data_IF_740278847177
#
_entry.id   IF_740278847177
#
_cell.length_a   1.000
_cell.length_b   1.000
_cell.length_c   1.000
_cell.angle_alpha   90.00
_cell.angle_beta   90.00
_cell.angle_gamma   90.00
#
_symmetry.space_group_name_H-M   'P 1'
#
loop_
_entity.id
_entity.type
_entity.pdbx_description
1 polymer ?
#
# COMPACT_ATOMS: atom_id res chain seq x y z
N UNK A 1 16.46 -43.63 2.73
CA UNK A 1 16.81 -42.92 2.69
C UNK A 1 15.46 -41.89 1.85
N UNK A 2 15.04 -40.84 2.50
CA UNK A 2 13.50 -40.43 2.75
C UNK A 2 13.16 -39.70 1.44
N UNK A 3 12.24 -40.03 0.54
CA UNK A 3 11.86 -39.23 -0.56
C UNK A 3 11.44 -37.36 -0.31
N UNK A 4 11.62 -36.77 1.15
CA UNK A 4 11.06 -35.65 1.56
C UNK A 4 12.47 -34.99 1.19
N UNK A 5 13.55 -35.28 1.65
CA UNK A 5 14.90 -35.01 1.72
C UNK A 5 15.62 -34.43 -0.11
N UNK A 6 14.87 -34.87 -1.36
CA UNK A 6 14.67 -34.30 -2.45
C UNK A 6 14.36 -33.37 -2.52
N UNK A 7 13.06 -33.40 -2.34
CA UNK A 7 11.98 -32.25 -2.36
C UNK A 7 12.24 -30.76 -1.96
N UNK A 8 12.66 -30.51 -0.73
CA UNK A 8 13.00 -29.56 -0.29
C UNK A 8 14.05 -28.69 -0.67
N UNK A 9 15.41 -29.70 -1.25
CA UNK A 9 16.29 -29.33 -1.69
C UNK A 9 16.27 -28.64 -3.39
N UNK A 10 15.35 -29.51 -4.13
CA UNK A 10 14.74 -28.89 -5.44
C UNK A 10 14.05 -27.28 -5.37
N UNK A 11 13.01 -27.24 -4.39
CA UNK A 11 12.79 -25.54 -4.21
C UNK A 11 13.97 -24.48 -3.43
N UNK A 12 15.05 -25.48 -2.63
CA UNK A 12 15.68 -24.09 -2.62
C UNK A 12 17.10 -23.77 -3.35
N UNK A 13 17.13 -24.82 -4.69
CA UNK A 13 17.76 -24.60 -6.02
C UNK A 13 17.29 -23.34 -6.61
N UNK A 14 15.87 -23.60 -6.59
CA UNK A 14 14.96 -22.70 -7.49
C UNK A 14 15.61 -21.29 -7.09
N UNK A 15 14.54 -21.32 -5.44
CA UNK A 15 15.17 -20.05 -4.97
C UNK A 15 16.57 -19.59 -4.94
N UNK A 16 17.93 -20.12 -5.33
CA UNK A 16 19.22 -19.61 -5.01
C UNK A 16 19.77 -19.15 -6.47
N UNK A 17 18.76 -19.62 -7.78
CA UNK A 17 19.35 -19.06 -8.86
C UNK A 17 18.66 -18.50 -8.93
N UNK A 18 17.13 -18.00 -8.19
CA UNK A 18 16.04 -16.94 -9.01
C UNK A 18 17.01 -15.51 -7.82
N UNK A 19 17.76 -15.96 -7.38
CA UNK A 19 18.74 -14.77 -6.11
C UNK A 19 20.18 -14.53 -6.71
N UNK A 20 20.66 -15.16 -8.08
CA UNK A 20 21.84 -15.34 -9.31
C UNK A 20 21.24 -14.27 -10.08
N UNK A 21 20.50 -14.99 -10.79
CA UNK A 21 19.78 -14.17 -12.01
C UNK A 21 19.80 -12.74 -12.10
N UNK A 22 19.56 -12.18 -13.28
CA UNK A 22 19.30 -10.56 -13.34
C UNK A 22 18.28 -10.60 -13.86
N UNK A 23 16.86 -11.57 -13.54
CA UNK A 23 15.59 -11.52 -14.30
C UNK A 23 15.07 -10.82 -12.47
N UNK A 24 13.90 -10.49 -12.51
CA UNK A 24 13.31 -10.16 -10.93
C UNK A 24 11.83 -11.36 -10.68
N UNK A 25 12.65 -11.90 -9.48
CA UNK A 25 11.82 -12.85 -9.04
C UNK A 25 10.29 -13.01 -9.18
N UNK A 26 9.92 -12.45 -8.72
CA UNK A 26 8.56 -11.79 -9.21
C UNK A 26 7.96 -12.30 -10.25
N UNK A 27 8.33 -12.21 -11.32
CA UNK A 27 8.43 -13.00 -12.63
C UNK A 27 8.35 -14.14 -13.34
N UNK A 28 8.88 -15.17 -12.08
CA UNK A 28 8.83 -16.58 -12.30
C UNK A 28 8.21 -17.22 -11.09
N UNK A 29 6.77 -17.62 -11.61
CA UNK A 29 5.55 -18.24 -10.68
C UNK A 29 6.22 -19.09 -9.68
N UNK A 30 7.57 -20.02 -10.43
CA UNK A 30 7.79 -21.01 -9.81
C UNK A 30 8.79 -20.62 -7.79
N UNK A 31 9.00 -19.51 -7.82
CA UNK A 31 10.04 -19.03 -6.81
C UNK A 31 8.69 -18.91 -5.85
N UNK A 32 7.65 -18.18 -6.20
CA UNK A 32 6.41 -18.07 -5.12
C UNK A 32 6.05 -19.41 -4.76
N UNK A 33 5.50 -20.81 -5.27
CA UNK A 33 5.29 -22.24 -5.00
C UNK A 33 6.26 -22.52 -4.70
N UNK A 34 7.63 -22.12 -4.81
CA UNK A 34 8.87 -22.70 -3.99
C UNK A 34 9.13 -21.76 -2.41
N UNK A 35 9.03 -21.06 -2.19
CA UNK A 35 8.59 -20.05 -1.38
C UNK A 35 7.40 -20.69 -0.40
N UNK A 36 6.34 -21.29 -0.83
CA UNK A 36 5.34 -21.81 -0.15
C UNK A 36 5.92 -22.91 0.30
N UNK A 37 6.26 -23.77 -0.62
CA UNK A 37 6.71 -25.47 -0.08
C UNK A 37 8.02 -25.04 0.64
N UNK A 38 8.80 -24.47 1.28
CA UNK A 38 9.78 -24.37 1.71
C UNK A 38 9.23 -24.09 2.99
N UNK A 39 8.52 -23.02 3.57
CA UNK A 39 7.64 -22.46 4.21
C UNK A 39 6.52 -23.63 4.81
N UNK A 40 6.27 -24.36 4.49
CA UNK A 40 5.68 -26.03 4.65
C UNK A 40 6.50 -27.00 5.41
N UNK A 41 7.72 -27.19 4.35
CA UNK A 41 8.49 -27.91 4.78
C UNK A 41 8.83 -27.26 6.77
N UNK A 42 9.22 -26.43 6.61
CA UNK A 42 9.86 -25.85 8.08
C UNK A 42 8.88 -26.06 9.14
N UNK A 43 7.18 -25.48 8.52
CA UNK A 43 6.51 -25.97 9.84
C UNK A 43 6.35 -27.64 9.86
N UNK A 44 6.52 -28.45 8.69
CA UNK A 44 6.09 -30.19 9.23
C UNK A 44 7.34 -30.33 10.16
N UNK A 45 8.63 -29.83 9.47
CA UNK A 45 9.93 -30.89 10.16
C UNK A 45 10.14 -29.83 11.47
N UNK A 46 9.92 -29.01 11.64
CA UNK A 46 9.95 -28.23 13.53
C UNK A 46 11.75 -28.21 13.41
N UNK A 47 12.39 -27.72 12.48
CA UNK A 47 13.80 -28.23 12.57
C UNK A 47 14.60 -26.74 12.25
N UNK A 48 15.26 -26.28 13.57
CA UNK A 48 16.04 -25.08 13.49
C UNK A 48 17.20 -25.23 12.25
N UNK A 49 17.53 -26.21 12.04
CA UNK A 49 18.80 -26.26 11.02
C UNK A 49 17.96 -26.08 10.00
N UNK A 50 17.42 -26.89 9.56
CA UNK A 50 16.68 -26.30 8.13
C UNK A 50 16.22 -25.12 7.76
N UNK A 51 15.29 -24.15 9.01
CA UNK A 51 15.31 -22.79 8.70
C UNK A 51 15.97 -22.17 9.05
N UNK A 52 17.67 -22.36 9.61
CA UNK A 52 18.40 -21.57 9.34
C UNK A 52 19.28 -21.82 7.46
N UNK A 53 19.16 -22.88 7.11
CA UNK A 53 19.78 -23.17 5.67
C UNK A 53 19.27 -22.66 4.80
N UNK A 54 17.37 -22.34 4.74
CA UNK A 54 16.64 -21.93 4.03
C UNK A 54 16.66 -20.38 4.20
N UNK A 55 16.58 -19.50 5.55
CA UNK A 55 16.50 -18.40 5.54
C UNK A 55 17.20 -17.63 4.98
N UNK A 56 18.55 -18.02 4.39
CA UNK A 56 19.55 -16.98 3.68
C UNK A 56 19.14 -16.74 2.51
N UNK A 57 18.10 -17.63 1.39
CA UNK A 57 17.80 -17.65 0.28
C UNK A 57 16.77 -16.91 0.34
N UNK A 58 15.62 -16.81 1.16
CA UNK A 58 14.59 -16.15 1.32
C UNK A 58 14.58 -14.41 1.44
N UNK A 59 15.55 -14.74 2.59
CA UNK A 59 16.48 -13.32 2.60
C UNK A 59 16.17 -12.36 1.16
N UNK A 60 17.81 -13.24 1.21
CA UNK A 60 18.47 -13.04 -0.58
C UNK A 60 16.88 -12.46 -1.48
N UNK A 61 15.84 -13.49 -2.08
CA UNK A 61 14.93 -13.25 -3.02
C UNK A 61 13.99 -11.89 -2.35
N UNK A 62 13.91 -11.69 -0.70
CA UNK A 62 13.13 -10.52 -0.77
C UNK A 62 13.78 -9.32 -0.73
N UNK A 63 15.21 -8.97 -0.27
CA UNK A 63 16.16 -7.65 -0.84
C UNK A 63 16.33 -7.44 -2.57
N UNK A 64 16.11 -8.68 -3.22
CA UNK A 64 16.14 -7.98 -4.84
C UNK A 64 14.74 -7.96 -5.43
N UNK A 65 13.55 -8.95 -4.54
CA UNK A 65 12.12 -8.36 -5.02
C UNK A 65 11.94 -6.97 -4.55
N UNK A 66 12.27 -6.11 -3.24
CA UNK A 66 12.22 -5.27 -3.29
C UNK A 66 12.77 -4.05 -3.87
N UNK A 67 14.42 -4.65 -4.40
CA UNK A 67 15.29 -3.79 -5.29
C UNK A 67 14.68 -3.34 -6.19
N UNK A 68 13.95 -4.32 -6.76
CA UNK A 68 13.24 -4.46 -8.55
C UNK A 68 12.04 -3.40 -8.34
N UNK A 69 11.36 -2.86 -7.43
CA UNK A 69 9.74 -2.33 -7.14
C UNK A 69 9.73 -1.16 -7.78
N UNK A 70 11.02 -0.75 -8.31
CA UNK A 70 10.92 0.56 -8.71
C UNK A 70 11.23 0.40 -10.42
N UNK A 71 11.35 -0.76 -10.75
CA UNK A 71 11.83 -1.18 -12.03
C UNK A 71 10.59 -1.38 -13.19
N UNK A 72 9.79 -2.15 -12.49
CA UNK A 72 8.86 -2.92 -12.88
C UNK A 72 7.63 -1.74 -12.93
N UNK A 73 7.34 -1.13 -14.08
CA UNK A 73 5.62 -0.63 -14.57
C UNK A 73 4.92 -1.39 -15.01
N UNK A 74 5.54 -2.71 -15.72
CA UNK A 74 4.56 -3.62 -16.58
C UNK A 74 4.44 -4.55 -16.04
N UNK A 75 5.29 -5.66 -15.43
CA UNK A 75 5.55 -6.98 -14.95
C UNK A 75 4.81 -7.51 -13.39
N UNK A 76 4.32 -8.49 -13.51
CA UNK A 76 3.56 -8.97 -12.46
C UNK A 76 3.85 -8.57 -11.16
N UNK A 77 2.54 -8.49 -10.16
CA UNK A 77 2.15 -8.09 -8.84
C UNK A 77 3.43 -8.95 -7.67
N UNK A 78 4.52 -7.71 -7.11
CA UNK A 78 5.05 -8.46 -5.91
C UNK A 78 4.53 -8.90 -4.81
N UNK A 79 3.60 -8.56 -4.50
CA UNK A 79 3.10 -8.15 -3.45
C UNK A 79 2.69 -9.48 -3.16
N UNK A 80 1.94 -10.87 -3.76
CA UNK A 80 1.86 -11.97 -3.41
C UNK A 80 3.58 -12.92 -3.22
N UNK A 81 4.42 -12.32 -3.64
CA UNK A 81 5.82 -12.83 -3.35
C UNK A 81 6.41 -12.13 -2.12
N UNK A 82 5.89 -11.46 -1.78
CA UNK A 82 6.72 -10.63 -0.71
C UNK A 82 6.16 -11.17 0.67
N UNK A 83 4.27 -10.94 0.46
CA UNK A 83 3.70 -11.57 1.48
C UNK A 83 3.98 -13.24 2.03
N UNK A 84 4.05 -14.03 0.61
CA UNK A 84 4.53 -15.36 1.30
C UNK A 84 5.78 -15.42 2.33
N UNK A 85 7.07 -14.32 1.63
CA UNK A 85 8.53 -13.98 2.21
C UNK A 85 8.01 -13.98 3.75
N UNK A 86 6.77 -12.40 3.74
CA UNK A 86 6.95 -11.94 5.18
C UNK A 86 5.89 -12.88 5.95
N UNK A 87 5.45 -13.88 5.53
CA UNK A 87 4.58 -14.74 6.44
C UNK A 87 5.84 -16.07 6.92
N UNK A 88 6.75 -16.32 5.97
CA UNK A 88 7.68 -17.03 6.97
C UNK A 88 8.73 -16.12 7.53
N UNK A 89 9.13 -14.54 7.72
CA UNK A 89 9.39 -14.27 8.54
C UNK A 89 8.69 -13.62 9.85
N UNK A 90 7.53 -13.63 9.98
CA UNK A 90 6.86 -13.75 11.41
C UNK A 90 6.71 -15.09 12.10
N UNK A 91 6.82 -16.32 10.85
CA UNK A 91 6.14 -18.05 11.57
C UNK A 91 8.04 -18.10 11.75
N UNK A 92 8.66 -17.89 11.76
CA UNK A 92 10.23 -18.47 11.82
C UNK A 92 11.70 -17.87 12.30
N UNK A 93 11.14 -16.20 12.28
CA UNK A 93 12.26 -15.27 12.43
C UNK A 93 12.57 -15.15 13.73
N UNK A 94 12.01 -15.58 14.50
CA UNK A 94 12.84 -15.75 15.72
C UNK A 94 13.56 -16.89 15.95
N UNK A 95 13.87 -17.97 15.27
CA UNK A 95 14.53 -18.64 15.20
C UNK A 95 16.04 -18.58 14.91
N UNK A 96 15.85 -17.35 13.84
CA UNK A 96 16.86 -17.08 13.23
C UNK A 96 17.71 -15.79 13.94
N UNK A 97 17.12 -15.09 14.73
CA UNK A 97 17.28 -13.83 15.22
C UNK A 97 16.79 -12.45 14.02
N UNK A 98 15.75 -12.55 13.44
CA UNK A 98 15.42 -12.07 12.04
C UNK A 98 14.74 -11.24 12.84
N UNK A 99 14.53 -9.55 12.95
CA UNK A 99 13.60 -9.30 13.12
C UNK A 99 13.03 -8.75 11.71
N UNK A 100 11.41 -8.59 11.68
CA UNK A 100 10.22 -8.55 10.70
C UNK A 100 10.02 -7.01 10.45
N UNK A 101 10.55 -6.50 11.03
CA UNK A 101 9.45 -4.97 11.31
C UNK A 101 9.99 -4.19 10.23
N UNK A 102 11.22 -4.12 10.05
CA UNK A 102 11.90 -3.39 8.59
C UNK A 102 11.18 -4.24 7.51
N UNK A 103 11.60 -5.17 7.22
CA UNK A 103 10.93 -6.46 6.06
C UNK A 103 8.82 -5.99 6.14
N UNK A 104 8.25 -5.49 7.06
CA UNK A 104 6.91 -5.61 7.29
C UNK A 104 7.03 -4.07 6.72
N UNK A 105 7.26 -3.04 7.29
CA UNK A 105 7.46 -1.60 6.83
C UNK A 105 7.92 -1.49 5.94
N UNK A 106 8.74 -2.01 5.02
CA UNK A 106 8.81 -1.78 3.00
C UNK A 106 8.21 -2.39 2.81
N UNK A 107 7.45 -3.33 3.00
CA UNK A 107 6.38 -4.09 2.37
C UNK A 107 5.13 -3.03 1.82
N UNK A 108 4.93 -2.27 3.05
CA UNK A 108 3.84 -1.26 3.03
C UNK A 108 3.67 0.23 2.55
N UNK A 109 5.13 0.50 2.91
CA UNK A 109 5.96 1.74 2.26
C UNK A 109 5.90 1.55 0.83
N UNK A 110 6.62 0.55 0.01
CA UNK A 110 6.89 0.56 -1.14
C UNK A 110 6.61 -0.42 -2.11
N UNK A 111 5.61 -1.51 -1.98
CA UNK A 111 5.16 -2.40 -2.21
C UNK A 111 3.68 -2.34 -2.28
N UNK A 112 2.68 -2.27 -1.31
CA UNK A 112 1.80 -2.10 -1.23
C UNK A 112 1.33 -0.81 -1.81
N UNK A 113 1.70 0.24 -1.13
CA UNK A 113 1.34 1.80 -1.71
C UNK A 113 1.32 1.45 -3.05
N UNK A 114 1.92 0.93 -4.25
CA UNK A 114 1.83 0.63 -5.21
C UNK A 114 1.12 0.06 -5.87
N UNK A 115 0.54 -1.26 -5.38
CA UNK A 115 0.32 -2.18 -5.82
C UNK A 115 -1.34 -2.58 -4.74
N UNK A 116 -1.67 -1.75 -4.10
CA UNK A 116 -2.98 -1.77 -3.09
C UNK A 116 -4.08 -1.73 -4.55
N UNK A 117 -4.27 -0.92 -5.63
CA UNK A 117 -4.65 -1.33 -6.92
C UNK A 117 -5.30 -2.86 -7.31
N UNK A 118 -4.71 -3.22 -6.79
CA UNK A 118 -4.51 -5.62 -7.44
C UNK A 118 -5.34 -5.96 -6.43
N UNK A 119 -6.40 -6.66 -7.14
CA UNK A 119 -7.18 -7.54 -6.36
C UNK A 119 -6.74 -8.83 -5.53
N UNK A 120 -6.07 -8.85 -6.33
CA UNK A 120 -5.37 -10.44 -5.20
C UNK A 120 -4.53 -10.00 -4.76
N UNK A 121 -3.81 -8.94 -4.51
CA UNK A 121 -2.79 -8.58 -3.64
C UNK A 121 -3.36 -7.98 -2.43
N UNK A 122 -4.36 -7.14 -2.53
CA UNK A 122 -5.56 -6.45 -1.39
C UNK A 122 -5.70 -7.57 -0.84
N UNK A 123 -6.60 -8.43 -1.41
CA UNK A 123 -7.31 -9.87 -0.75
C UNK A 123 -6.45 -10.56 0.05
N UNK A 124 -4.71 -10.95 -0.48
CA UNK A 124 -4.34 -11.85 0.40
C UNK A 124 -3.07 -10.69 1.49
N UNK A 125 -3.45 -9.29 1.20
CA UNK A 125 -2.87 -8.52 2.49
C UNK A 125 -3.92 -8.38 3.61
N UNK A 126 -5.19 -8.40 2.86
CA UNK A 126 -6.22 -8.59 4.10
C UNK A 126 -6.11 -10.00 5.15
N UNK A 127 -6.04 -10.84 4.27
CA UNK A 127 -5.81 -12.71 4.52
C UNK A 127 -4.69 -12.71 5.87
N UNK A 128 -3.64 -11.88 5.05
CA UNK A 128 -2.54 -12.06 5.73
C UNK A 128 -2.77 -11.28 7.12
N UNK A 129 -3.31 -10.28 7.35
CA UNK A 129 -3.00 -9.13 8.24
C UNK A 129 -3.97 -10.11 9.60
N UNK A 130 -5.16 -10.67 8.65
CA UNK A 130 -6.35 -11.30 10.11
C UNK A 130 -5.56 -12.32 11.04
N UNK A 131 -4.81 -13.57 9.99
CA UNK A 131 -4.28 -14.62 10.14
C UNK A 131 -3.44 -14.33 11.64
N UNK A 132 -2.44 -13.07 11.30
CA UNK A 132 -1.23 -12.59 11.87
C UNK A 132 -1.93 -11.65 13.09
N UNK A 133 -3.33 -11.40 13.41
CA UNK A 133 -3.34 -9.64 13.67
C UNK A 133 -2.73 -10.11 15.29
N UNK A 134 -3.02 -11.21 15.63
CA UNK A 134 -2.64 -11.30 17.17
C UNK A 134 -0.97 -11.35 17.54
N UNK A 135 -0.01 -11.71 16.46
CA UNK A 135 1.32 -11.39 16.47
C UNK A 135 1.27 -9.98 16.21
N UNK A 136 0.99 -9.45 15.15
CA UNK A 136 1.26 -8.13 14.66
C UNK A 136 1.15 -6.96 15.90
N UNK A 137 0.23 -7.06 16.34
CA UNK A 137 -0.95 -5.72 17.26
C UNK A 137 0.48 -6.59 18.65
N UNK A 138 0.69 -7.86 19.03
CA UNK A 138 1.86 -7.69 19.92
C UNK A 138 3.13 -7.51 20.05
N UNK A 139 3.60 -7.88 18.53
CA UNK A 139 4.90 -7.16 18.15
C UNK A 139 5.34 -6.24 17.37
N UNK A 140 3.96 -5.53 16.90
CA UNK A 140 4.66 -3.96 15.83
C UNK A 140 3.25 -3.29 16.03
N UNK A 141 3.14 -3.26 17.37
CA UNK A 141 1.55 -2.28 17.10
C UNK A 141 1.36 -1.46 16.55
N UNK A 142 2.67 -0.62 16.29
CA UNK A 142 2.58 0.90 15.43
C UNK A 142 1.93 0.45 14.26
N UNK A 143 2.33 -0.91 13.78
CA UNK A 143 2.50 -0.83 12.15
C UNK A 143 1.02 -0.64 11.36
N UNK A 144 0.17 -1.66 12.21
CA UNK A 144 -1.89 -0.90 11.58
C UNK A 144 -1.91 0.49 11.27
N UNK A 145 -1.58 1.21 13.02
CA UNK A 145 -2.00 2.69 12.99
C UNK A 145 -1.26 3.83 12.07
N UNK A 146 0.34 3.22 11.90
CA UNK A 146 0.99 3.96 10.90
C UNK A 146 0.40 4.15 9.66
N UNK A 147 0.49 3.01 8.77
CA UNK A 147 0.08 2.25 7.43
C UNK A 147 -2.06 2.73 7.44
N UNK A 148 -2.78 2.97 8.59
CA UNK A 148 -4.39 3.17 7.85
C UNK A 148 -4.83 4.15 6.96
N UNK A 149 -3.68 5.24 6.26
CA UNK A 149 -4.21 5.83 5.11
C UNK A 149 -3.97 4.46 4.36
N UNK A 150 -2.80 4.17 3.87
CA UNK A 150 -2.68 3.20 2.90
C UNK A 150 -4.08 1.48 2.86
N UNK A 151 -3.84 1.15 3.62
CA UNK A 151 -5.36 0.49 4.43
C UNK A 151 -6.89 1.21 3.91
N UNK A 152 -7.15 2.14 3.91
CA UNK A 152 -7.98 2.96 3.28
C UNK A 152 -7.88 2.96 2.47
N UNK A 153 -6.83 3.46 1.56
CA UNK A 153 -6.85 3.08 -0.04
C UNK A 153 -7.31 1.81 -0.46
N UNK A 154 -6.85 0.69 -0.21
CA UNK A 154 -7.05 -0.44 -0.33
C UNK A 154 -8.48 -0.93 -0.61
N UNK A 155 -9.48 -0.57 0.68
CA UNK A 155 -10.49 -0.91 0.97
C UNK A 155 -11.63 0.02 0.25
N UNK A 156 -10.90 1.75 -0.23
CA UNK A 156 -12.01 2.47 -1.30
C UNK A 156 -11.38 1.59 -2.77
N UNK A 157 -10.21 0.69 -3.01
CA UNK A 157 -10.55 0.31 -4.23
C UNK A 157 -11.20 -0.66 -4.75
N UNK A 158 -11.06 -1.34 -3.48
CA UNK A 158 -11.15 -2.98 -3.56
C UNK A 158 -12.36 -3.40 -2.69
N UNK A 159 -13.12 -2.44 -2.93
CA UNK A 159 -14.60 -2.44 -1.47
C UNK A 159 -15.36 -4.08 -1.35
N UNK A 160 -15.35 -4.73 -3.18
CA UNK A 160 -16.76 -5.50 -3.13
C UNK A 160 -16.58 -7.19 -2.26
N UNK A 161 -14.96 -7.01 -2.57
CA UNK A 161 -14.47 -8.19 -1.51
C UNK A 161 -14.05 -8.12 -0.32
N UNK A 162 -13.40 -7.41 -0.07
CA UNK A 162 -12.65 -6.75 1.14
C UNK A 162 -13.03 -6.26 1.91
N UNK A 163 -14.85 -5.64 2.21
CA UNK A 163 -15.35 -4.73 3.55
C UNK A 163 -15.56 -6.24 4.46
N UNK A 164 -16.09 -7.57 4.20
CA UNK A 164 -15.89 -8.04 5.62
C UNK A 164 -14.46 -8.20 6.06
N UNK A 165 -13.72 -8.75 5.42
CA UNK A 165 -12.43 -9.10 5.84
C UNK A 165 -12.01 -7.31 6.61
N UNK A 166 -11.98 -6.66 5.96
CA UNK A 166 -11.21 -5.71 6.09
C UNK A 166 -11.62 -4.76 7.71
N UNK A 167 -13.26 -4.80 7.94
CA UNK A 167 -13.98 -4.90 9.46
C UNK A 167 -13.15 -5.53 10.55
N UNK A 168 -12.46 -6.79 10.13
CA UNK A 168 -12.05 -6.93 11.22
C UNK A 168 -10.74 -6.71 11.77
N UNK A 169 -9.88 -6.41 10.49
CA UNK A 169 -8.71 -5.48 10.67
C UNK A 169 -8.57 -4.32 11.50
N UNK A 170 -9.96 -4.13 10.92
CA UNK A 170 -10.15 -2.03 11.11
C UNK A 170 -10.04 -2.00 12.70
N UNK A 171 -10.43 -2.60 13.51
CA UNK A 171 -10.06 -2.45 15.17
C UNK A 171 -8.63 -1.99 15.55
N UNK A 172 -7.27 -2.76 14.35
CA UNK A 172 -5.99 -2.99 15.07
C UNK A 172 -5.45 -1.01 14.33
N UNK A 173 -6.12 -0.32 13.65
CA UNK A 173 -5.88 0.61 13.24
C UNK A 173 -6.59 1.70 14.09
N UNK A 174 -6.56 1.11 15.44
CA UNK A 174 -7.51 2.54 15.89
C UNK A 174 -6.14 2.46 17.44
N UNK A 175 -5.41 3.27 17.04
CA UNK A 175 -4.33 3.50 18.48
C UNK A 175 -4.19 4.66 19.30
N UNK A 176 -3.93 5.24 20.11
CA UNK A 176 -3.62 6.56 20.94
C UNK A 176 -2.79 7.65 19.37
N UNK A 177 -1.98 6.73 18.71
CA UNK A 177 -1.24 7.93 17.79
C UNK A 177 -2.36 8.08 16.47
N UNK A 178 -3.31 7.36 16.23
CA UNK A 178 -4.12 7.06 15.50
C UNK A 178 -5.55 7.48 14.92
N UNK A 179 -5.86 7.49 16.66
CA UNK A 179 -7.25 8.04 16.79
C UNK A 179 -8.32 8.98 16.37
N UNK A 180 -7.31 10.55 16.84
CA UNK A 180 -7.60 11.59 15.98
C UNK A 180 -7.55 11.32 14.68
N UNK A 181 -6.52 11.61 13.80
CA UNK A 181 -6.40 11.55 12.69
C UNK A 181 -7.40 10.17 11.52
N UNK A 182 -7.52 9.29 12.33
CA UNK A 182 -8.64 7.66 11.28
C UNK A 182 -10.09 8.66 11.28
N UNK A 183 -10.19 9.49 12.66
CA UNK A 183 -11.95 10.25 12.45
C UNK A 183 -11.89 11.05 11.23
N UNK A 184 -11.66 11.76 10.87
CA UNK A 184 -11.44 12.75 9.59
C UNK A 184 -11.10 11.98 8.31
N UNK A 185 -10.12 10.76 8.42
CA UNK A 185 -10.10 10.19 7.03
C UNK A 185 -11.21 8.88 6.81
N UNK A 186 -11.98 8.61 7.73
CA UNK A 186 -12.77 7.71 7.18
C UNK A 186 -14.18 8.19 7.18
N UNK A 187 -14.25 9.61 7.32
CA UNK A 187 -15.54 10.90 6.75
C UNK A 187 -14.96 11.28 5.29
N UNK A 188 -13.55 10.90 4.75
CA UNK A 188 -12.56 11.79 3.69
C UNK A 188 -12.83 10.55 2.73
N UNK A 189 -13.52 9.20 3.03
CA UNK A 189 -13.59 8.31 2.41
C UNK A 189 -13.98 8.03 0.71
N UNK A 190 -15.21 8.62 0.67
CA UNK A 190 -15.59 9.09 -0.93
C UNK A 190 -14.77 10.16 -1.48
N UNK A 191 -14.30 11.15 -0.52
CA UNK A 191 -12.78 11.79 -1.53
C UNK A 191 -12.13 11.20 -1.68
N UNK A 192 -11.53 10.09 -0.91
CA UNK A 192 -10.37 9.52 -1.41
C UNK A 192 -10.47 8.55 -2.55
N UNK A 193 -12.15 8.29 -2.99
CA UNK A 193 -12.33 7.77 -3.98
C UNK A 193 -12.14 8.37 -5.37
N UNK A 194 -13.03 9.54 -5.08
CA UNK A 194 -12.75 10.67 -6.59
C UNK A 194 -11.65 10.82 -6.52
N UNK A 195 -10.37 11.23 -5.50
CA UNK A 195 -8.97 11.20 -6.02
C UNK A 195 -8.84 10.63 -7.38
N UNK A 196 -8.77 9.07 -6.29
CA UNK A 196 -8.31 7.43 -6.82
C UNK A 196 -8.54 7.85 -8.25
N UNK A 197 -10.34 7.70 -8.61
CA UNK A 197 -11.09 7.51 -9.92
C UNK A 197 -10.11 8.81 -10.94
N UNK A 198 -9.76 10.07 -10.25
CA UNK A 198 -8.95 10.74 -10.78
C UNK A 198 -7.81 10.77 -11.74
N UNK A 199 -6.87 9.72 -10.82
CA UNK A 199 -5.47 9.23 -11.13
C UNK A 199 -5.77 8.26 -12.25
N UNK A 200 -6.71 7.38 -11.95
CA UNK A 200 -6.65 6.53 -13.06
C UNK A 200 -7.05 6.73 -14.22
N UNK A 201 -8.20 7.79 -14.36
CA UNK A 201 -8.68 8.64 -15.92
C UNK A 201 -7.12 8.80 -16.61
N UNK A 202 -6.31 9.66 -15.69
CA UNK A 202 -5.29 10.46 -16.49
C UNK A 202 -4.10 9.31 -16.48
N UNK A 203 -3.90 7.93 -15.81
CA UNK A 203 -2.31 7.27 -16.10
C UNK A 203 -2.36 6.20 -17.30
N UNK A 204 -3.70 6.70 -18.13
CA UNK A 204 -3.77 5.57 -19.48
C UNK A 204 -4.07 4.25 -18.81
N UNK A 205 -4.48 3.29 -20.02
CA UNK A 205 -5.31 2.09 -19.80
C UNK A 205 -4.48 0.92 -19.27
N UNK A 206 -2.83 1.04 -18.82
CA UNK A 206 -2.05 0.04 -18.13
C UNK A 206 -1.20 0.18 -17.16
N UNK A 207 -1.20 1.42 -16.37
CA UNK A 207 -0.58 1.98 -15.41
C UNK A 207 -1.68 1.31 -14.03
N UNK A 208 -0.54 0.70 -12.96
CA UNK A 208 -1.59 1.14 -11.76
C UNK A 208 -1.59 1.72 -11.17
N UNK A 209 -2.76 2.27 -10.04
CA UNK A 209 -3.28 3.76 -9.64
C UNK A 209 -2.24 4.13 -9.01
N UNK A 210 -1.59 3.18 -7.86
CA UNK A 210 -0.32 3.46 -7.07
C UNK A 210 0.53 3.64 -7.35
N UNK A 211 1.05 2.77 -8.65
CA UNK A 211 2.19 3.21 -8.86
C UNK A 211 2.35 4.74 -10.12
N UNK A 212 1.27 4.77 -10.50
CA UNK A 212 1.17 6.18 -11.09
C UNK A 212 1.15 7.59 -10.11
N UNK A 213 0.60 7.49 -8.72
CA UNK A 213 0.81 8.69 -7.77
C UNK A 213 2.18 8.72 -7.42
N UNK A 214 2.69 7.07 -7.16
CA UNK A 214 4.66 7.14 -7.03
C UNK A 214 5.20 7.89 -7.85
N UNK A 215 4.76 7.43 -9.37
CA UNK A 215 5.45 8.66 -10.49
C UNK A 215 5.40 9.99 -10.44
N UNK A 216 3.92 10.37 -10.18
CA UNK A 216 3.85 11.79 -9.91
C UNK A 216 4.68 13.01 -8.94
N UNK A 217 4.61 11.75 -7.89
CA UNK A 217 5.35 12.40 -6.35
C UNK A 217 6.86 12.74 -6.60
N UNK A 218 7.25 11.59 -7.81
CA UNK A 218 8.14 11.50 -7.93
C UNK A 218 9.13 12.78 -9.00
N UNK A 219 8.30 13.58 -9.58
CA UNK A 219 8.19 13.93 -10.75
C UNK A 219 8.09 16.02 -10.18
N UNK A 220 6.97 15.72 -8.94
CA UNK A 220 7.28 16.85 -8.37
C UNK A 220 8.11 17.42 -7.36
N UNK A 221 9.02 16.75 -7.20
CA UNK A 221 10.27 17.44 -6.88
C UNK A 221 11.61 17.65 -7.55
N UNK A 222 11.88 17.15 -8.60
CA UNK A 222 13.06 17.62 -9.40
C UNK A 222 12.73 18.27 -10.54
N UNK A 223 11.12 18.90 -10.73
CA UNK A 223 11.12 20.10 -11.65
C UNK A 223 11.01 21.47 -11.38
N UNK A 224 10.21 21.43 -9.70
CA UNK A 224 10.40 22.54 -9.14
C UNK A 224 11.93 23.06 -9.29
N UNK A 225 12.98 22.08 -9.10
CA UNK A 225 14.38 22.63 -8.39
C UNK A 225 15.28 22.76 -10.12
N UNK A 226 14.44 22.22 -10.99
CA UNK A 226 14.70 21.95 -12.92
C UNK A 226 14.08 23.49 -12.59
N UNK A 227 12.81 23.87 -12.74
CA UNK A 227 12.80 25.59 -12.90
C UNK A 227 13.41 26.59 -11.72
N UNK A 228 13.50 26.37 -10.72
CA UNK A 228 14.46 27.28 -10.14
C UNK A 228 15.69 27.24 -10.55
N UNK A 229 16.60 26.07 -11.32
CA UNK A 229 17.80 26.37 -11.96
C UNK A 229 17.79 27.02 -13.04
N UNK A 230 16.62 26.70 -14.03
CA UNK A 230 16.28 27.91 -15.24
C UNK A 230 15.91 29.10 -14.70
N UNK A 231 15.09 29.38 -13.87
CA UNK A 231 15.39 30.79 -13.43
C UNK A 231 16.43 31.56 -12.61
N UNK A 232 16.91 31.04 -12.09
CA UNK A 232 17.98 31.50 -11.67
C UNK A 232 19.96 31.37 -12.99
N UNK A 233 19.19 31.15 -13.66
CA UNK A 233 20.31 30.68 -15.19
C UNK A 233 19.83 31.78 -16.22
N UNK A 234 18.91 31.66 -16.51
CA UNK A 234 17.77 32.45 -17.92
C UNK A 234 17.35 33.97 -16.92
N UNK A 235 17.40 34.15 -16.16
CA UNK A 235 17.03 35.27 -15.30
C UNK A 235 15.42 36.26 -15.91
N UNK A 236 14.45 35.05 -16.45
CA UNK A 236 13.52 34.97 -17.09
C UNK A 236 12.42 35.11 -15.38
N UNK A 237 12.43 36.21 -15.18
CA UNK A 237 11.21 36.36 -14.39
C UNK A 237 9.66 36.55 -15.31
N UNK A 238 8.76 35.72 -15.07
CA UNK A 238 7.50 35.81 -15.73
C UNK A 238 7.07 36.78 -15.93
N UNK A 239 7.27 37.57 -17.31
CA UNK A 239 6.87 38.91 -17.85
C UNK A 239 4.93 38.80 -17.50
N UNK A 240 4.08 39.28 -16.82
CA UNK A 240 3.10 40.25 -17.18
C UNK A 240 3.06 40.65 -18.75
N UNK A 241 2.73 40.31 -19.60
CA UNK A 241 2.54 40.38 -20.88
C UNK A 241 1.24 39.54 -21.67
N UNK A 242 0.15 40.22 -21.42
CA UNK A 242 -0.83 39.71 -22.89
C UNK A 242 -0.71 39.61 -23.94
N UNK A 243 -1.23 38.52 -24.40
CA UNK A 243 -1.12 38.64 -25.90
C UNK A 243 -1.95 36.87 -26.04
N UNK A 244 -3.34 37.21 -27.39
CA UNK A 244 -3.95 36.73 -27.60
C UNK A 244 -3.77 35.25 -28.32
N UNK A 245 -4.39 34.23 -27.86
CA UNK A 245 -4.21 33.03 -28.91
C UNK A 245 -5.40 32.23 -27.73
N UNK A 246 -6.65 32.17 -28.82
CA UNK A 246 -7.95 31.47 -29.17
C UNK A 246 -6.76 30.25 -29.51
N UNK A 247 -6.73 28.95 -28.39
CA UNK A 247 -6.98 27.60 -29.03
C UNK A 247 -7.67 26.92 -28.04
N UNK A 248 -9.33 26.46 -28.49
CA UNK A 248 -10.03 25.79 -28.01
C UNK A 248 -9.85 24.26 -28.06
N UNK A 249 -10.56 23.57 -26.51
CA UNK A 249 -10.51 21.99 -26.73
C UNK A 249 -9.11 21.44 -26.41
N UNK A 250 -8.85 21.36 -25.57
CA UNK A 250 -9.26 20.20 -24.41
C UNK A 250 -9.11 20.37 -22.89
N UNK A 251 -10.07 19.51 -22.56
CA UNK A 251 -10.47 19.18 -21.12
C UNK A 251 -9.15 18.49 -20.56
N UNK A 252 -7.68 18.99 -20.54
CA UNK A 252 -6.66 18.53 -19.66
C UNK A 252 -6.94 18.67 -18.28
N UNK A 253 -7.74 17.66 -18.01
CA UNK A 253 -8.37 17.64 -16.26
C UNK A 253 -6.72 17.89 -15.38
N UNK A 254 -6.49 19.14 -14.96
CA UNK A 254 -5.01 19.12 -14.10
C UNK A 254 -5.24 18.37 -13.22
N UNK A 255 -3.96 17.45 -13.10
CA UNK A 255 -3.94 16.36 -12.15
C UNK A 255 -2.68 16.70 -11.41
N UNK A 256 -2.51 18.08 -11.30
CA UNK A 256 -1.57 19.08 -10.58
C UNK A 256 -2.59 19.94 -9.63
N UNK A 257 -3.88 19.65 -9.34
CA UNK A 257 -4.12 19.88 -7.83
C UNK A 257 -3.77 19.44 -6.55
N UNK A 258 -2.97 20.78 -6.03
CA UNK A 258 -2.45 20.11 -5.05
C UNK A 258 -2.89 19.20 -3.83
N UNK A 259 -4.50 19.92 -3.60
CA UNK A 259 -5.29 19.33 -2.53
C UNK A 259 -5.29 17.56 -3.16
N UNK A 260 -5.05 17.44 -4.12
CA UNK A 260 -5.92 15.72 -4.90
C UNK A 260 -4.44 15.33 -4.25
N UNK A 261 -2.93 15.93 -4.87
CA UNK A 261 -1.83 14.72 -4.26
C UNK A 261 -1.80 14.72 -2.50
N UNK A 262 -2.27 16.44 -2.21
CA UNK A 262 -2.08 15.81 -0.49
C UNK A 262 -3.07 14.38 0.00
N UNK A 263 -4.63 14.71 -0.26
CA UNK A 263 -5.78 13.59 -0.08
C UNK A 263 -4.79 12.24 -0.77
N UNK A 264 -3.75 12.11 -1.70
CA UNK A 264 -2.98 11.11 -1.90
C UNK A 264 -1.70 10.80 -1.49
N UNK A 265 -1.28 11.72 -1.10
CA UNK A 265 -0.42 11.63 -0.23
C UNK A 265 0.18 10.48 0.85
N UNK A 266 1.22 10.04 0.54
CA UNK A 266 1.67 8.71 1.82
C UNK A 266 1.78 9.12 2.83
N UNK A 267 1.14 9.33 4.07
CA UNK A 267 1.15 10.19 5.14
C UNK A 267 2.40 9.71 6.33
N UNK A 268 2.90 8.23 5.82
CA UNK A 268 3.75 7.74 6.63
C UNK A 268 4.93 8.38 6.99
N UNK A 269 5.17 9.90 6.71
CA UNK A 269 6.08 10.84 7.41
C UNK A 269 5.01 11.90 8.16
N UNK A 270 3.97 11.79 8.41
CA UNK A 270 3.33 12.90 9.20
C UNK A 270 1.71 13.26 8.51
N UNK A 271 0.82 13.17 9.51
CA UNK A 271 -0.52 14.21 9.06
C UNK A 271 -0.53 15.09 8.49
N UNK A 272 -0.96 15.39 7.30
CA UNK A 272 -1.22 17.03 6.87
C UNK A 272 -2.45 17.32 7.35
N UNK A 273 -2.70 18.65 7.78
CA UNK A 273 -3.54 19.50 8.19
C UNK A 273 -4.67 18.90 7.27
N UNK A 274 -5.54 18.58 7.19
CA UNK A 274 -6.48 18.40 5.41
C UNK A 274 -7.46 19.74 5.49
N UNK A 275 -6.93 20.84 4.78
CA UNK A 275 -7.88 21.59 4.33
C UNK A 275 -9.33 21.26 3.71
N UNK A 276 -10.57 20.92 4.03
CA UNK A 276 -11.48 20.84 3.62
C UNK A 276 -12.27 21.68 3.04
N UNK A 277 -11.75 23.20 2.47
CA UNK A 277 -12.56 24.33 2.27
C UNK A 277 -11.96 24.67 1.10
N UNK A 278 -11.43 24.19 0.27
CA UNK A 278 -10.56 24.05 -1.38
C UNK A 278 -11.71 24.34 -2.31
N UNK A 279 -11.85 25.17 -2.51
CA UNK A 279 -12.59 25.86 -4.32
C UNK A 279 -12.45 24.23 -5.27
N UNK A 280 -11.66 23.81 -5.21
CA UNK A 280 -11.22 22.55 -6.36
C UNK A 280 -11.98 21.46 -5.92
N UNK A 281 -11.58 21.08 -4.31
CA UNK A 281 -12.85 20.26 -3.88
C UNK A 281 -14.16 20.24 -4.11
N UNK A 282 -14.46 21.60 -3.58
CA UNK A 282 -15.86 22.40 -4.02
C UNK A 282 -16.15 21.95 -5.77
N UNK A 283 -15.48 21.83 -6.69
CA UNK A 283 -15.62 21.75 -7.69
C UNK A 283 -15.81 20.49 -8.57
N UNK A 284 -14.87 20.03 -7.83
CA UNK A 284 -14.58 18.17 -7.65
C UNK A 284 -16.13 17.05 -7.03
N UNK A 285 -16.30 17.57 -6.01
CA UNK A 285 -18.21 17.58 -5.15
C UNK A 285 -19.10 17.79 -5.89
N UNK A 286 -18.75 18.94 -6.32
CA UNK A 286 -20.00 19.48 -7.52
C UNK A 286 -20.09 18.73 -8.36
N UNK A 287 -19.19 18.58 -9.40
CA UNK A 287 -18.70 17.53 -10.74
C UNK A 287 -19.55 15.97 -10.10
N UNK A 288 -18.77 15.29 -8.84
CA UNK A 288 -19.49 14.30 -8.43
C UNK A 288 -20.78 14.06 -8.26
N UNK A 289 -21.16 15.03 -7.38
CA UNK A 289 -22.96 15.48 -7.40
C UNK A 289 -23.85 15.65 -8.33
N UNK A 290 -23.56 16.34 -9.64
CA UNK A 290 -24.09 16.27 -10.57
C UNK A 290 -24.22 15.40 -12.13
N UNK A 291 -23.44 14.03 -11.56
CA UNK A 291 -22.92 12.68 -12.24
C UNK A 291 -23.62 11.93 -11.56
N UNK A 292 -23.56 10.19 -12.54
CA UNK A 292 -23.94 9.12 -11.99
C UNK A 292 -23.00 8.66 -11.19
N UNK A 293 -23.03 8.51 -9.91
CA UNK A 293 -22.13 7.98 -9.09
C UNK A 293 -21.27 6.54 -9.39
N UNK A 294 -20.03 6.43 -9.34
CA UNK A 294 -19.48 4.88 -9.88
C UNK A 294 -20.20 4.24 -8.57
N UNK A 295 -19.83 2.85 -8.72
CA UNK A 295 -20.30 1.96 -7.98
C UNK A 295 -19.42 1.83 -7.11
N UNK A 296 -17.83 2.39 -6.67
CA UNK A 296 -16.95 2.58 -5.65
C UNK A 296 -17.33 3.41 -4.70
N UNK A 297 -17.97 4.62 -5.41
CA UNK A 297 -18.53 5.75 -4.69
C UNK A 297 -19.85 5.32 -3.31
N UNK A 298 -20.91 4.78 -4.46
CA UNK A 298 -21.93 4.23 -3.88
C UNK A 298 -21.87 3.43 -2.38
N UNK A 299 -20.93 2.77 -2.70
CA UNK A 299 -20.50 1.29 -1.72
C UNK A 299 -19.30 1.94 -0.56
N UNK A 300 -18.62 2.69 -0.96
CA UNK A 300 -17.75 3.65 -0.26
C UNK A 300 -19.05 4.50 0.94
N UNK A 301 -19.71 5.25 0.47
CA UNK A 301 -20.61 5.61 0.89
C UNK A 301 -21.60 4.87 2.04
N UNK A 302 -21.55 3.89 1.63
CA UNK A 302 -22.24 2.05 2.89
C UNK A 302 -21.11 2.39 4.05
N UNK A 303 -19.53 2.06 3.14
CA UNK A 303 -18.81 1.82 4.17
C UNK A 303 -18.61 2.44 5.15
N UNK A 304 -18.39 3.59 4.88
CA UNK A 304 -17.97 4.98 6.21
C UNK A 304 -18.83 4.95 7.44
N UNK A 305 -19.99 4.86 7.05
CA UNK A 305 -20.89 4.64 8.58
C UNK A 305 -20.72 3.25 9.53
N UNK A 306 -20.60 2.07 8.84
CA UNK A 306 -20.00 1.05 9.14
C UNK A 306 -18.63 1.03 9.84
N UNK A 307 -17.47 2.05 9.30
CA UNK A 307 -16.08 1.72 9.67
C UNK A 307 -15.99 2.94 11.03
N UNK A 308 -17.36 4.14 11.07
CA UNK A 308 -17.69 4.73 11.96
C UNK A 308 -18.00 4.03 13.27
N UNK A 309 -19.17 2.88 13.10
CA UNK A 309 -20.03 2.43 13.98
C UNK A 309 -18.78 1.76 14.82
N UNK A 310 -17.82 0.71 14.25
CA UNK A 310 -16.83 -0.29 14.87
C UNK A 310 -16.07 0.89 15.02
N UNK A 311 -15.34 2.13 15.08
CA UNK A 311 -14.74 3.32 15.74
C UNK A 311 -15.09 3.72 16.95
N UNK A 312 -16.24 4.08 17.03
CA UNK A 312 -16.89 4.57 18.35
C UNK A 312 -17.34 3.26 19.24
N UNK A 313 -17.48 1.87 18.60
CA UNK A 313 -17.65 0.74 19.23
C UNK A 313 -16.57 0.42 20.03
N UNK A 314 -15.29 0.45 19.54
CA UNK A 314 -13.94 0.31 20.44
C UNK A 314 -13.74 1.41 20.72
N UNK A 315 -13.82 2.86 20.74
CA UNK A 315 -13.67 3.32 21.88
C UNK A 315 -14.42 3.35 23.07
N UNK A 316 -15.86 3.40 23.04
CA UNK A 316 -16.68 3.19 23.96
C UNK A 316 -16.23 2.02 25.27
N UNK A 317 -15.69 0.92 24.05
CA UNK A 317 -14.60 -0.49 25.39
C UNK A 317 -13.68 0.32 25.95
N UNK A 318 -12.97 0.36 24.99
CA UNK A 318 -11.83 1.59 25.64
C UNK A 318 -11.88 2.30 27.24
N UNK A 319 -12.63 3.19 26.98
CA UNK A 319 -13.59 4.21 27.81
C UNK A 319 -13.98 3.74 28.63
N UNK A 320 -14.42 2.36 28.81
CA UNK A 320 -15.05 1.79 30.00
C UNK A 320 -14.36 0.49 30.23
N UNK A 321 -13.27 0.17 29.93
CA UNK A 321 -12.06 -0.79 30.61
C UNK A 321 -11.47 -0.29 31.18
N UNK A 322 -11.26 1.35 30.83
CA UNK A 322 -10.39 2.16 31.98
C UNK A 322 -11.13 2.77 33.27
N UNK A 323 -12.43 1.85 33.46
CA UNK A 323 -13.45 2.22 34.67
C UNK A 323 -13.13 1.50 35.87
N UNK A 324 -12.68 0.75 35.96
CA UNK A 324 -12.30 0.20 36.71
C UNK A 324 -10.13 -0.22 37.25
N UNK A 325 -10.02 1.21 37.53
CA UNK A 325 -8.79 1.06 38.15
C UNK A 325 -8.83 2.19 39.40
#
# INVERSE_FOLDING_TARGET
MNDQDGDWNYHLRILSNSARDSTDPASDPSVLQSVKKLHGFCKLENSDDLVARIYPQINKVFQRSVASLTQSETGTSKGLLLLAILQFFLDFGDMVLHDADPSLRTFFRSCLSREFSDAAVAEATCEFLIENKRKLLASFPNLLSQFFPLLLKLIAWNWEKLEKSFLKIFPGLISPGSFLPLFPSILDLPMLVVALEKVKRSSGSGSRVGGSIASIQKSAAPEMLLALMDEAYTGSTIGDGGDDSESEDNNTIDVADPLFLELLKDENDGLAERHLASPALNAALQAAASGPWSERMKQTLKIAPRLLDVYFSVTLRDANDCKFI
#
